data_IF_051216918200
#
_entry.id   IF_051216918200
#
_cell.length_a   1.000
_cell.length_b   1.000
_cell.length_c   1.000
_cell.angle_alpha   90.00
_cell.angle_beta   90.00
_cell.angle_gamma   90.00
#
_symmetry.space_group_name_H-M   'P 1'
#
loop_
_entity.id
_entity.type
_entity.pdbx_description
1 polymer ?
#
# COMPACT_ATOMS: atom_id res chain seq x y z
N UNK A 1 -2.53 -9.86 10.93
CA UNK A 1 -2.39 -8.02 10.60
C UNK A 1 -2.50 -7.73 9.41
N UNK A 2 -1.61 -8.81 8.61
CA UNK A 2 -1.62 -8.64 7.19
C UNK A 2 -2.61 -9.26 6.46
N UNK A 3 -3.59 -9.81 6.84
CA UNK A 3 -4.41 -10.54 6.23
C UNK A 3 -5.93 -9.33 5.80
N UNK A 4 -5.78 -8.05 6.88
CA UNK A 4 -6.97 -6.99 6.75
C UNK A 4 -6.56 -6.54 5.67
N UNK A 5 -5.57 -5.69 5.52
CA UNK A 5 -4.97 -5.33 4.09
C UNK A 5 -5.19 -5.87 2.31
N UNK A 6 -4.83 -7.66 3.22
CA UNK A 6 -5.06 -8.02 2.34
C UNK A 6 -6.35 -8.54 1.66
N UNK A 7 -7.46 -8.47 2.66
CA UNK A 7 -9.11 -8.73 2.22
C UNK A 7 -9.62 -7.59 1.74
N UNK A 8 -9.22 -5.90 1.86
CA UNK A 8 -9.15 -4.62 1.53
C UNK A 8 -8.78 -4.86 -0.08
N UNK A 9 -7.61 -4.90 -0.53
CA UNK A 9 -6.77 -4.71 -1.65
C UNK A 9 -6.50 -5.69 -1.94
N UNK A 10 -7.00 -6.60 -2.02
CA UNK A 10 -6.40 -8.35 -2.48
C UNK A 10 -7.13 -8.38 -3.79
N UNK A 11 -8.50 -8.76 -2.99
CA UNK A 11 -10.11 -8.58 -4.41
C UNK A 11 -10.04 -7.73 -5.54
N UNK A 12 -10.00 -6.44 -5.27
CA UNK A 12 -10.40 -5.30 -5.90
C UNK A 12 -9.36 -4.85 -7.33
N UNK A 13 -9.48 -4.63 -8.27
CA UNK A 13 -8.76 -4.39 -8.99
C UNK A 13 -8.30 -2.45 -8.60
N UNK A 14 -7.50 -2.31 -8.49
CA UNK A 14 -7.23 -0.51 -8.06
C UNK A 14 -6.40 -0.21 -9.15
N UNK A 15 -6.79 1.74 -9.86
CA UNK A 15 -5.84 2.15 -10.44
C UNK A 15 -4.98 2.57 -9.91
N UNK A 16 -3.95 2.92 -10.48
CA UNK A 16 -2.65 3.54 -9.88
C UNK A 16 -2.94 4.79 -8.82
N UNK A 17 -4.32 5.78 -9.58
CA UNK A 17 -4.57 6.76 -8.59
C UNK A 17 -5.32 6.55 -7.70
N UNK A 18 -5.93 5.11 -7.26
CA UNK A 18 -6.54 4.70 -6.48
C UNK A 18 -5.97 3.97 -5.53
N UNK A 19 -4.32 3.28 -5.89
CA UNK A 19 -3.64 2.86 -5.03
C UNK A 19 -3.02 3.77 -3.88
N UNK A 20 -2.53 4.25 -5.00
CA UNK A 20 -1.82 5.72 -4.35
C UNK A 20 -2.37 6.82 -3.16
N UNK A 21 -3.67 7.01 -3.48
CA UNK A 21 -4.92 7.36 -2.90
C UNK A 21 -5.06 7.01 -1.37
N UNK A 22 -5.07 5.35 -1.82
CA UNK A 22 -5.28 4.39 -0.56
C UNK A 22 -3.74 4.61 0.40
N UNK A 23 -2.55 4.65 -0.12
CA UNK A 23 -1.49 4.88 0.57
C UNK A 23 -1.36 6.26 1.78
N UNK A 24 -2.12 7.29 0.60
CA UNK A 24 -1.86 8.67 1.34
C UNK A 24 -2.59 9.25 2.37
N UNK A 25 -4.19 8.31 2.30
CA UNK A 25 -5.10 8.35 3.49
C UNK A 25 -4.54 7.32 4.15
N UNK A 26 -4.30 6.47 4.14
CA UNK A 26 -3.92 5.69 5.66
C UNK A 26 -2.65 5.59 6.17
N UNK A 27 -1.56 6.15 5.47
CA UNK A 27 -0.17 5.88 6.00
C UNK A 27 0.39 7.46 6.28
N UNK A 28 1.65 7.42 7.01
CA UNK A 28 2.17 8.76 7.32
C UNK A 28 2.98 8.72 6.05
N UNK A 29 3.94 10.30 5.83
CA UNK A 29 5.23 10.10 4.93
C UNK A 29 6.01 9.35 5.55
N UNK A 30 6.51 8.78 6.91
CA UNK A 30 7.49 8.02 7.43
C UNK A 30 7.08 6.43 6.56
N UNK A 31 5.69 5.88 7.01
CA UNK A 31 5.28 5.13 6.89
C UNK A 31 5.17 4.70 5.28
N UNK A 32 5.07 5.25 4.57
CA UNK A 32 4.95 5.09 3.14
C UNK A 32 6.59 5.09 2.43
N UNK A 33 7.48 5.64 3.48
CA UNK A 33 8.91 5.42 2.88
C UNK A 33 9.32 4.23 3.09
N UNK A 34 8.92 3.32 4.48
CA UNK A 34 9.19 2.30 4.82
C UNK A 34 8.63 1.36 3.87
N UNK A 35 7.11 1.11 3.84
CA UNK A 35 6.71 0.56 2.78
C UNK A 35 7.35 0.46 1.26
N UNK A 36 7.70 1.62 0.94
CA UNK A 36 8.06 1.66 -0.71
C UNK A 36 9.70 1.03 -0.53
N UNK A 37 10.49 0.96 0.91
CA UNK A 37 11.72 0.41 0.44
C UNK A 37 11.45 -1.03 0.31
N UNK A 38 11.00 -1.34 1.15
CA UNK A 38 10.43 -2.57 1.76
C UNK A 38 9.85 -3.34 0.22
N UNK A 39 9.00 -2.87 -0.77
CA UNK A 39 8.63 -3.18 -1.57
C UNK A 39 9.68 -2.74 -2.91
N UNK A 40 10.44 -2.38 -2.80
CA UNK A 40 11.90 -1.98 -4.03
C UNK A 40 12.84 -3.53 -3.67
N UNK A 41 12.96 -3.56 -2.34
CA UNK A 41 13.99 -4.68 -1.77
C UNK A 41 13.62 -6.14 -2.38
N UNK A 42 12.23 -6.47 -2.09
CA UNK A 42 11.72 -7.62 -2.72
C UNK A 42 11.33 -7.60 -4.07
N UNK A 43 11.18 -6.79 -4.52
CA UNK A 43 10.92 -6.79 -6.42
C UNK A 43 12.67 -6.60 -6.67
N UNK A 44 13.57 -6.19 -6.39
CA UNK A 44 14.77 -7.05 -6.86
C UNK A 44 15.32 -8.39 -6.27
N UNK A 45 15.39 -8.83 -5.35
CA UNK A 45 15.40 -10.08 -4.44
C UNK A 45 14.93 -11.03 -5.33
N UNK A 46 13.31 -11.03 -5.87
CA UNK A 46 12.66 -11.31 -6.77
C UNK A 46 13.21 -11.42 -7.57
N UNK A 47 13.45 -10.69 -8.27
CA UNK A 47 14.03 -10.19 -10.02
C UNK A 47 15.85 -10.07 -9.68
N UNK A 48 16.72 -10.63 -9.84
CA UNK A 48 17.59 -10.26 -9.79
C UNK A 48 18.24 -10.40 -11.20
N UNK A 49 18.91 -8.88 -11.03
CA UNK A 49 19.68 -8.42 -12.65
C UNK A 49 21.08 -9.06 -12.02
N UNK A 50 21.52 -9.70 -13.90
CA UNK A 50 23.21 -10.24 -13.22
C UNK A 50 24.03 -9.26 -12.43
N UNK A 51 25.29 -9.83 -12.20
CA UNK A 51 26.02 -8.75 -11.58
C UNK A 51 26.56 -7.61 -11.82
N UNK A 52 26.51 -6.45 -11.21
CA UNK A 52 26.39 -5.56 -10.86
C UNK A 52 25.90 -4.09 -11.27
N UNK A 53 24.45 -4.67 -11.95
CA UNK A 53 22.95 -4.09 -12.25
C UNK A 53 22.58 -3.40 -10.87
N UNK A 54 21.85 -1.71 -10.24
CA UNK A 54 21.26 -1.92 -9.58
C UNK A 54 19.52 -2.04 -9.85
N UNK A 55 19.09 -3.06 -8.70
CA UNK A 55 17.63 -3.45 -9.14
C UNK A 55 16.81 -2.45 -9.88
N UNK A 56 15.90 -3.19 -10.23
CA UNK A 56 14.62 -1.91 -10.85
C UNK A 56 13.57 -1.72 -10.43
N UNK A 57 13.58 -2.33 -9.23
CA UNK A 57 12.70 -1.97 -7.78
C UNK A 57 12.25 -0.61 -7.66
N UNK A 58 13.28 0.32 -7.91
CA UNK A 58 13.18 2.00 -8.30
C UNK A 58 12.31 2.29 -9.58
N UNK A 59 12.28 1.48 -10.49
CA UNK A 59 11.49 1.44 -11.76
C UNK A 59 10.42 1.47 -11.73
N UNK A 60 10.29 -0.03 -11.52
CA UNK A 60 8.58 -0.94 -10.82
C UNK A 60 8.09 -0.09 -9.94
N UNK A 61 8.40 0.27 -8.85
CA UNK A 61 7.62 0.95 -7.85
C UNK A 61 7.62 2.77 -8.61
N UNK A 62 6.36 2.87 -9.54
CA UNK A 62 6.24 4.46 -9.47
C UNK A 62 5.12 5.01 -8.87
N UNK A 63 6.32 6.19 -9.15
CA UNK A 63 6.37 7.65 -8.09
C UNK A 63 5.28 8.04 -8.65
N UNK A 64 4.89 7.95 -10.18
CA UNK A 64 4.31 8.98 -11.13
C UNK A 64 3.66 8.07 -11.46
N UNK A 65 2.09 8.90 -12.13
CA UNK A 65 1.07 8.41 -12.86
C UNK A 65 1.84 7.31 -13.96
N UNK A 66 1.85 6.61 -14.70
CA UNK A 66 2.09 5.64 -15.73
C UNK A 66 0.71 5.94 -16.81
N UNK A 67 -0.27 6.21 -16.30
CA UNK A 67 -1.23 6.67 -17.57
C UNK A 67 -2.13 5.30 -17.87
N UNK A 68 -1.74 3.93 -17.03
CA UNK A 68 -2.29 3.29 -17.47
C UNK A 68 -4.19 2.78 -17.36
N UNK A 69 -4.49 2.34 -18.35
CA UNK A 69 -5.94 2.46 -18.44
C UNK A 69 -6.81 0.90 -18.53
N UNK A 70 -7.96 0.35 -17.61
CA UNK A 70 -8.55 -0.35 -17.47
C UNK A 70 -9.02 -1.35 -18.53
N UNK A 71 -8.94 -0.70 -19.71
CA UNK A 71 -9.46 -1.56 -20.68
C UNK A 71 -8.11 -2.07 -21.31
N UNK A 72 -7.02 -1.78 -21.42
CA UNK A 72 -5.31 -2.13 -21.90
C UNK A 72 -5.19 -3.67 -21.04
N UNK A 73 -5.17 -4.66 -21.33
CA UNK A 73 -5.24 -6.32 -20.68
C UNK A 73 -3.59 -5.89 -19.92
N UNK A 74 -2.65 -4.93 -20.94
CA UNK A 74 -1.24 -5.36 -20.04
C UNK A 74 -1.21 -4.73 -18.99
N UNK A 75 -1.96 -2.86 -19.23
CA UNK A 75 -2.21 -2.46 -17.72
C UNK A 75 -2.71 -2.80 -16.57
N UNK A 76 -3.61 -3.46 -17.34
CA UNK A 76 -4.35 -4.27 -15.61
C UNK A 76 -3.10 -5.26 -15.24
N UNK A 77 -2.18 -5.89 -16.17
CA UNK A 77 -1.40 -6.87 -15.42
C UNK A 77 -0.41 -5.82 -14.45
N UNK A 78 0.36 -4.70 -15.12
CA UNK A 78 1.26 -3.77 -14.48
C UNK A 78 0.44 -3.55 -13.19
N UNK A 79 -0.93 -2.77 -12.97
CA UNK A 79 -1.80 -2.52 -11.99
C UNK A 79 -1.72 -3.87 -10.53
N UNK A 80 -1.89 -4.88 -11.49
CA UNK A 80 -2.18 -6.09 -10.18
C UNK A 80 -0.30 -6.34 -9.31
N UNK A 81 0.79 -6.43 -10.53
CA UNK A 81 2.04 -6.50 -9.73
C UNK A 81 2.30 -5.50 -8.69
N UNK A 82 1.86 -3.82 -9.23
CA UNK A 82 2.29 -3.00 -8.22
C UNK A 82 1.34 -3.10 -7.20
N UNK A 83 0.36 -3.07 -6.97
CA UNK A 83 -0.78 -3.88 -5.96
C UNK A 83 0.00 -5.30 -5.12
N UNK A 84 0.56 -5.92 -5.58
CA UNK A 84 0.90 -7.37 -5.41
C UNK A 84 2.11 -6.78 -4.64
N UNK A 85 2.98 -5.78 -5.02
CA UNK A 85 4.49 -5.59 -4.34
C UNK A 85 4.19 -4.33 -3.53
N UNK A 86 3.16 -3.37 -3.93
CA UNK A 86 2.78 -2.69 -2.28
C UNK A 86 2.15 -3.39 -1.43
N UNK A 87 1.42 -4.60 -1.65
CA UNK A 87 1.06 -5.59 -0.50
C UNK A 87 1.82 -5.97 0.63
N UNK A 88 3.32 -6.44 -0.23
CA UNK A 88 4.45 -6.93 0.22
C UNK A 88 5.04 -6.08 0.85
N UNK A 89 5.13 -4.99 0.63
CA UNK A 89 5.83 -3.95 1.36
C UNK A 89 5.16 -3.70 2.34
N UNK A 90 3.74 -3.22 2.65
CA UNK A 90 2.99 -2.99 3.62
C UNK A 90 3.63 -4.09 4.76
N UNK A 91 3.35 -5.63 4.09
CA UNK A 91 3.49 -6.52 5.18
C UNK A 91 4.83 -6.51 6.00
N UNK A 92 5.91 -6.51 5.12
CA UNK A 92 7.04 -5.91 5.66
C UNK A 92 7.65 -4.90 6.99
N UNK A 93 6.64 -3.51 6.19
CA UNK A 93 6.48 -2.25 7.05
C UNK A 93 5.55 -2.35 8.39
N UNK A 94 4.71 -3.10 8.55
CA UNK A 94 3.69 -3.09 9.56
C UNK A 94 4.39 -3.79 11.12
N UNK A 95 5.17 -4.83 11.27
CA UNK A 95 5.73 -5.18 11.63
C UNK A 95 6.98 -4.30 12.75
N UNK A 96 7.89 -3.22 11.78
CA UNK A 96 8.68 -2.95 12.21
C UNK A 96 8.32 -1.28 12.66
N UNK A 97 6.72 -1.30 12.89
CA UNK A 97 5.97 0.07 13.23
C UNK A 97 5.45 -0.67 14.60
N UNK A 98 4.96 0.08 15.85
CA UNK A 98 4.41 -0.43 16.87
C UNK A 98 2.95 0.03 16.26
N UNK A 99 2.94 1.19 16.23
CA UNK A 99 1.22 2.33 15.61
C UNK A 99 0.82 1.54 14.57
N UNK A 100 1.59 1.28 13.37
CA UNK A 100 0.97 0.22 12.41
C UNK A 100 0.33 -0.92 12.79
N UNK A 101 0.93 -1.95 13.96
CA UNK A 101 0.47 -2.83 14.46
C UNK A 101 -0.88 -2.60 15.37
N UNK A 102 -0.79 -2.00 15.97
CA UNK A 102 -2.24 -1.35 16.67
C UNK A 102 -3.32 -0.95 15.46
N UNK A 103 -2.91 0.11 14.40
CA UNK A 103 -3.88 0.84 13.90
C UNK A 103 -4.60 -0.85 13.13
N UNK A 104 -4.06 -2.05 12.92
CA UNK A 104 -4.61 -2.95 11.03
C UNK A 104 -5.05 -3.13 12.73
N UNK A 105 -5.32 -3.44 13.63
CA UNK A 105 -5.95 -4.30 14.69
C UNK A 105 -7.74 -4.44 14.24
N UNK A 106 -7.82 -3.57 13.43
CA UNK A 106 -9.20 -3.03 13.03
C UNK A 106 -10.08 -4.07 11.67
N UNK A 107 -11.05 -5.03 11.67
CA UNK A 107 -11.60 -5.86 11.08
C UNK A 107 -12.77 -5.11 10.18
N UNK A 108 -13.05 -5.36 8.87
CA UNK A 108 -14.31 -5.38 7.87
C UNK A 108 -15.11 -6.27 8.94
N UNK A 109 -16.27 -5.78 9.57
CA UNK A 109 -16.98 -6.29 9.96
C UNK A 109 -17.95 -6.77 8.44
N UNK A 110 -18.57 -8.10 8.48
CA UNK A 110 -19.14 -8.93 7.28
C UNK A 110 -20.34 -7.64 6.53
N UNK A 111 -21.24 -6.69 7.28
CA UNK A 111 -21.97 -6.28 6.76
C UNK A 111 -21.71 -4.76 6.49
N UNK A 112 -20.27 -4.35 6.67
CA UNK A 112 -19.71 -2.90 6.46
C UNK A 112 -19.32 -3.05 5.21
N UNK A 113 -19.65 -1.86 4.55
CA UNK A 113 -19.30 -1.19 3.37
C UNK A 113 -17.92 -1.24 3.27
N UNK A 114 -17.14 -1.50 1.94
CA UNK A 114 -16.10 -1.01 1.92
C UNK A 114 -15.51 0.61 2.51
N UNK A 115 -16.09 1.71 2.22
CA UNK A 115 -15.97 2.89 2.94
C UNK A 115 -15.99 3.12 4.21
N UNK A 116 -17.09 2.81 4.41
CA UNK A 116 -17.35 2.72 5.90
C UNK A 116 -15.86 2.00 6.48
N UNK A 117 -15.38 0.75 6.14
CA UNK A 117 -14.06 0.28 6.45
C UNK A 117 -13.16 0.67 6.38
N UNK A 118 -12.54 1.58 5.77
CA UNK A 118 -11.50 2.57 5.36
C UNK A 118 -11.68 3.62 6.32
N UNK A 119 -12.48 3.95 6.32
CA UNK A 119 -13.01 5.23 7.17
C UNK A 119 -12.33 4.94 8.87
N UNK A 120 -13.03 4.07 9.35
CA UNK A 120 -12.64 2.89 10.83
C UNK A 120 -11.19 2.98 10.24
N UNK A 121 -10.53 2.12 9.96
CA UNK A 121 -8.88 2.02 9.55
C UNK A 121 -8.54 3.36 9.46
N UNK A 122 -8.50 4.32 8.91
CA UNK A 122 -7.82 5.61 8.83
C UNK A 122 -8.19 6.19 10.05
N UNK A 123 -9.25 5.95 10.31
CA UNK A 123 -9.31 6.84 12.39
C UNK A 123 -8.54 6.02 13.08
N UNK A 124 -8.21 4.75 12.85
CA UNK A 124 -7.72 4.22 14.03
C UNK A 124 -5.88 4.31 13.57
N UNK A 125 -5.57 4.14 12.47
CA UNK A 125 -4.57 4.66 11.98
C UNK A 125 -3.62 6.11 12.50
N UNK A 126 -4.80 7.53 12.45
CA UNK A 126 -5.04 8.60 12.58
C UNK A 126 -4.30 8.32 14.33
N UNK A 127 -5.17 7.68 14.88
CA UNK A 127 -5.48 7.76 16.49
C UNK A 127 -3.55 6.59 16.97
N UNK A 128 -3.32 6.16 16.00
CA UNK A 128 -2.31 5.08 16.55
C UNK A 128 -0.90 5.78 15.90
N UNK A 129 -0.91 6.30 14.86
CA UNK A 129 0.31 6.61 13.79
C UNK A 129 0.87 8.47 14.34
N UNK A 130 0.06 9.22 15.41
CA UNK A 130 0.42 10.34 15.22
C UNK A 130 -0.03 11.42 14.38
N UNK A 131 -0.54 11.02 13.47
CA UNK A 131 -1.49 11.81 12.22
C UNK A 131 -2.27 12.75 13.34
N UNK A 132 -1.78 13.97 13.76
CA UNK A 132 -2.71 14.49 14.09
C UNK A 132 -3.57 15.27 13.14
N UNK A 133 -5.00 15.18 13.75
CA UNK A 133 -5.56 16.27 13.06
C UNK A 133 -5.16 17.36 12.86
N UNK A 134 -4.59 18.48 11.56
CA UNK A 134 -4.77 19.02 11.60
C UNK A 134 -6.14 19.92 11.34
N UNK A 135 -6.33 21.02 12.44
CA UNK A 135 -7.76 21.57 12.33
C UNK A 135 -8.14 22.12 11.06
N UNK A 136 -9.57 22.02 10.29
CA UNK A 136 -9.93 22.41 9.10
C UNK A 136 -10.30 23.68 9.53
N UNK A 137 -9.29 24.79 9.48
CA UNK A 137 -9.71 26.32 9.33
C UNK A 137 -10.73 26.38 8.73
#
# INVERSE_FOLDING_TARGET
MSEQIDQFLGPSLYTWAELMSILNILFTGEERGLTRGASIKIWDREHPIGDGDAGQGEVKFLLRDPQWENENPDHREEMRELKDLILKGIREAVPKSQNLTKAFEVRQEKDETPSAFLQKLRDSMRKYSGMNEDPVA
#
